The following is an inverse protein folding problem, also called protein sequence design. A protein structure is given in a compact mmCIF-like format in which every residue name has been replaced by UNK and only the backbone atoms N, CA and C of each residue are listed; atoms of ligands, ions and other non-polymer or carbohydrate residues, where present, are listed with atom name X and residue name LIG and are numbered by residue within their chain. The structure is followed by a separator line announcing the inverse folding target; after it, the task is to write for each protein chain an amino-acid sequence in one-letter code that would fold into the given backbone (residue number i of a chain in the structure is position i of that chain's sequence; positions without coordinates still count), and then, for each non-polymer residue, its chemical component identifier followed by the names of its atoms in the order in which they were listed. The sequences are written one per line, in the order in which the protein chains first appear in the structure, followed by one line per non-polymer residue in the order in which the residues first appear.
data_IF_066404233204
#
_entry.id   IF_066404233204
#
_cell.length_a   1.000
_cell.length_b   1.000
_cell.length_c   1.000
_cell.angle_alpha   90.00
_cell.angle_beta   90.00
_cell.angle_gamma   90.00
#
_symmetry.space_group_name_H-M   'P 1'
#
loop_
_entity.id
_entity.type
_entity.pdbx_description
1 polymer ?
#
# COMPACT_ATOMS: atom_id res chain seq x y z
N UNK A 1 6.07 -10.33 -18.45
CA UNK A 1 5.98 -11.81 -17.36
C UNK A 1 5.57 -12.77 -18.14
N UNK A 2 6.40 -14.30 -18.02
CA UNK A 2 6.40 -15.12 -18.72
C UNK A 2 4.79 -16.20 -18.57
N UNK A 3 3.98 -15.60 -17.78
CA UNK A 3 2.55 -16.07 -17.90
C UNK A 3 2.51 -17.65 -16.79
N UNK A 4 3.66 -18.08 -16.14
CA UNK A 4 3.36 -18.95 -14.95
C UNK A 4 3.46 -18.87 -13.98
N UNK A 5 2.31 -19.69 -13.21
CA UNK A 5 1.96 -19.86 -11.95
C UNK A 5 3.03 -19.72 -11.29
N UNK A 6 3.17 -19.02 -10.28
CA UNK A 6 3.98 -18.69 -9.14
C UNK A 6 4.48 -19.93 -7.97
N UNK A 7 5.56 -20.07 -7.66
CA UNK A 7 5.63 -21.19 -6.65
C UNK A 7 5.03 -20.82 -5.43
N UNK A 8 4.46 -22.05 -5.10
CA UNK A 8 3.71 -21.14 -3.82
C UNK A 8 4.45 -21.77 -2.64
N UNK A 9 5.96 -21.89 -2.56
CA UNK A 9 6.82 -21.99 -2.01
C UNK A 9 7.80 -20.87 -1.46
N UNK A 10 7.57 -20.18 -2.36
CA UNK A 10 8.20 -18.22 -2.62
C UNK A 10 7.22 -17.98 -1.82
N UNK A 11 5.91 -17.42 -2.01
CA UNK A 11 4.64 -16.97 -1.05
C UNK A 11 5.24 -17.08 0.70
N UNK A 12 5.44 -18.31 1.10
CA UNK A 12 5.17 -18.91 2.51
C UNK A 12 6.59 -18.37 2.87
N UNK A 13 7.92 -18.43 1.71
CA UNK A 13 8.77 -17.76 2.66
C UNK A 13 8.63 -16.60 2.92
N UNK A 14 8.13 -15.71 2.22
CA UNK A 14 7.84 -14.55 2.26
C UNK A 14 6.85 -13.73 3.55
N UNK A 15 6.36 -14.64 3.38
CA UNK A 15 5.29 -14.67 4.87
C UNK A 15 6.24 -15.11 6.54
N UNK A 16 6.90 -15.84 6.13
CA UNK A 16 7.52 -15.54 7.54
C UNK A 16 7.97 -14.90 8.63
N UNK A 17 8.66 -13.67 7.66
CA UNK A 17 9.37 -12.97 8.52
C UNK A 17 8.75 -11.64 8.54
N UNK A 18 7.43 -12.17 8.42
CA UNK A 18 6.33 -11.34 8.64
C UNK A 18 5.19 -11.93 9.86
N UNK A 19 5.55 -12.83 10.35
CA UNK A 19 4.32 -13.20 11.39
C UNK A 19 4.51 -12.47 12.42
N UNK A 20 5.82 -11.91 13.34
CA UNK A 20 5.91 -11.13 13.98
C UNK A 20 4.75 -10.03 14.60
N UNK A 21 5.19 -9.72 12.93
CA UNK A 21 4.00 -7.95 12.80
C UNK A 21 2.45 -8.99 12.67
N UNK A 22 2.05 -9.57 12.21
CA UNK A 22 0.80 -10.35 11.94
C UNK A 22 0.95 -11.75 12.52
N UNK A 23 0.76 -11.82 13.64
CA UNK A 23 0.24 -13.19 14.13
C UNK A 23 -0.72 -13.45 14.70
N UNK A 24 -1.99 -12.90 14.20
CA UNK A 24 -3.10 -13.66 14.14
C UNK A 24 -3.98 -13.96 13.56
N UNK A 25 -3.44 -13.83 12.11
CA UNK A 25 -3.90 -14.71 10.91
C UNK A 25 -2.78 -14.73 9.52
N UNK A 26 -2.89 -15.74 8.78
CA UNK A 26 -2.41 -15.77 7.73
C UNK A 26 -3.14 -16.30 6.04
N UNK A 27 -2.98 -15.66 5.35
CA UNK A 27 -3.67 -15.82 4.09
C UNK A 27 -2.77 -15.81 3.00
N UNK A 28 -3.33 -16.69 1.62
CA UNK A 28 -2.62 -16.76 0.61
C UNK A 28 -3.94 -16.84 -0.54
N UNK A 29 -3.80 -15.92 -1.41
CA UNK A 29 -4.54 -16.40 -2.52
C UNK A 29 -3.87 -16.08 -3.93
N UNK A 30 -3.97 -16.93 -5.06
CA UNK A 30 -3.51 -17.05 -6.17
C UNK A 30 -4.46 -17.23 -7.31
N UNK A 31 -4.34 -16.58 -8.51
CA UNK A 31 -5.09 -16.27 -9.76
C UNK A 31 -3.95 -16.60 -10.91
N UNK A 32 -3.56 -17.17 -11.74
CA UNK A 32 -2.63 -17.40 -12.73
C UNK A 32 -1.31 -17.02 -12.77
N UNK A 33 -0.40 -16.11 -12.81
CA UNK A 33 0.73 -15.51 -12.63
C UNK A 33 0.93 -14.79 -11.35
N UNK A 34 -0.22 -14.49 -11.00
CA UNK A 34 -0.18 -12.98 -9.71
C UNK A 34 -0.63 -14.35 -8.31
N UNK A 35 0.34 -13.97 -7.60
CA UNK A 35 -0.15 -14.56 -5.89
C UNK A 35 0.11 -13.22 -4.78
N UNK A 36 -0.97 -13.41 -3.88
CA UNK A 36 -0.86 -12.68 -3.04
C UNK A 36 -0.78 -13.41 -1.08
N UNK A 37 -0.06 -12.53 -0.23
CA UNK A 37 -0.01 -13.42 0.87
C UNK A 37 0.05 -12.07 1.87
N UNK A 38 -0.98 -12.78 3.02
CA UNK A 38 -0.77 -11.70 3.91
C UNK A 38 -0.38 -12.33 5.35
N UNK A 39 -0.21 -11.12 6.30
CA UNK A 39 0.21 -11.93 8.04
C UNK A 39 -0.79 -10.68 8.40
N UNK A 40 -1.66 -10.96 9.00
CA UNK A 40 -2.71 -9.86 10.02
C UNK A 40 -2.75 -10.36 11.24
N UNK A 41 -2.48 -8.43 11.73
CA UNK A 41 -2.88 -7.84 13.14
C UNK A 41 -4.11 -7.53 13.12
N UNK A 42 -5.22 -8.45 14.21
CA UNK A 42 -6.62 -8.03 14.01
C UNK A 42 -6.69 -6.86 15.13
N UNK A 43 -7.00 -5.80 14.36
CA UNK A 43 -7.32 -4.03 15.32
C UNK A 43 -8.00 -4.21 14.54
N UNK A 44 -8.89 -3.70 13.20
CA UNK A 44 -10.54 -3.26 12.91
C UNK A 44 -10.96 -4.65 12.60
N UNK A 45 -12.11 -5.14 12.70
CA UNK A 45 -13.04 -6.38 12.32
C UNK A 45 -12.18 -7.34 12.75
N UNK A 46 -12.27 -7.84 14.07
CA UNK A 46 -12.28 -8.74 14.71
C UNK A 46 -12.14 -10.13 14.21
N UNK A 47 -13.30 -10.26 13.15
CA UNK A 47 -13.96 -11.57 12.90
C UNK A 47 -12.95 -11.67 11.70
N UNK A 48 -13.68 -13.28 11.23
CA UNK A 48 -13.26 -13.68 9.85
C UNK A 48 -13.65 -13.14 8.76
N UNK A 49 -14.23 -11.78 8.28
CA UNK A 49 -14.70 -11.26 7.33
C UNK A 49 -13.42 -10.01 7.51
N UNK A 50 -12.94 -9.84 7.80
CA UNK A 50 -11.44 -8.90 7.78
C UNK A 50 -10.04 -9.88 7.33
N UNK A 51 -10.31 -10.81 6.80
CA UNK A 51 -9.49 -11.50 6.37
C UNK A 51 -8.91 -11.26 5.25
N UNK A 52 -7.48 -11.40 5.10
CA UNK A 52 -6.75 -10.79 4.23
C UNK A 52 -5.74 -11.97 3.40
N UNK A 53 -5.44 -12.20 2.04
CA UNK A 53 -5.95 -11.37 0.66
C UNK A 53 -7.68 -11.31 0.67
N UNK A 54 -8.22 -10.35 0.58
CA UNK A 54 -9.60 -9.97 1.03
C UNK A 54 -10.24 -9.84 -0.53
N UNK A 55 -11.32 -10.82 -0.66
CA UNK A 55 -11.73 -10.64 -2.37
C UNK A 55 -13.20 -10.55 -2.27
N UNK A 56 -13.89 -8.95 -3.20
CA UNK A 56 -14.88 -9.29 -3.62
C UNK A 56 -14.99 -9.78 -5.17
N UNK A 57 -15.93 -10.66 -5.21
CA UNK A 57 -16.04 -11.80 -6.53
C UNK A 57 -17.15 -10.83 -7.33
N UNK A 58 -17.68 -9.96 -6.67
CA UNK A 58 -19.02 -9.14 -7.39
C UNK A 58 -17.92 -7.88 -8.60
N UNK A 59 -17.21 -7.29 -7.70
CA UNK A 59 -16.68 -6.30 -8.35
C UNK A 59 -15.28 -6.76 -9.21
N UNK A 60 -14.92 -7.87 -8.74
CA UNK A 60 -13.86 -8.68 -9.63
C UNK A 60 -12.86 -8.60 -9.11
N UNK A 61 -12.34 -7.72 -8.04
CA UNK A 61 -10.64 -7.36 -7.03
C UNK A 61 -10.99 -8.21 -5.81
N UNK A 62 -9.23 -8.21 -5.93
CA UNK A 62 -8.39 -8.89 -5.03
C UNK A 62 -7.90 -7.75 -4.53
N UNK A 63 -7.57 -7.63 -2.71
CA UNK A 63 -6.72 -6.46 -2.28
C UNK A 63 -6.07 -7.20 -1.24
N UNK A 64 -4.80 -7.16 -0.91
CA UNK A 64 -3.60 -6.93 0.57
C UNK A 64 -3.76 -5.59 0.90
N UNK A 65 -3.65 -5.51 1.59
CA UNK A 65 -3.67 -4.08 3.04
C UNK A 65 -2.89 -3.87 3.94
N UNK A 66 -1.78 -3.02 4.38
CA UNK A 66 -1.36 -3.09 5.39
C UNK A 66 -1.63 -1.33 5.67
N UNK A 67 -2.12 -0.94 7.03
CA UNK A 67 -2.61 0.27 7.19
C UNK A 67 -3.80 0.83 8.36
N UNK A 68 -4.14 2.16 8.24
CA UNK A 68 -5.66 1.94 9.00
C UNK A 68 -6.22 3.44 7.43
N UNK A 69 -7.44 3.10 7.35
CA UNK A 69 -8.30 4.37 6.68
C UNK A 69 -9.18 5.18 7.92
N UNK A 70 -8.54 6.88 8.45
CA UNK A 70 -9.18 6.49 9.55
C UNK A 70 -10.60 7.18 9.68
N UNK A 71 -10.92 7.84 8.41
CA UNK A 71 -12.49 8.21 7.96
C UNK A 71 -13.19 6.82 7.07
N UNK A 72 -12.72 5.79 7.00
CA UNK A 72 -13.18 4.67 6.55
C UNK A 72 -14.90 4.51 6.89
N UNK A 73 -15.68 4.98 7.76
CA UNK A 73 -16.93 4.92 8.57
C UNK A 73 -17.70 6.17 7.85
N UNK A 74 -17.25 7.04 7.29
CA UNK A 74 -17.57 8.22 6.55
C UNK A 74 -17.86 7.82 4.80
N UNK A 75 -16.38 7.35 4.79
CA UNK A 75 -16.68 6.98 3.11
C UNK A 75 -17.87 5.67 2.80
N UNK A 76 -17.68 4.84 4.19
CA UNK A 76 -18.43 3.48 4.50
C UNK A 76 -20.21 4.13 3.93
N UNK A 77 -20.93 4.71 4.35
CA UNK A 77 -22.16 5.67 4.66
C UNK A 77 -22.06 6.36 3.32
N UNK A 78 -21.43 7.32 2.35
CA UNK A 78 -21.16 7.50 1.29
C UNK A 78 -21.60 6.68 0.19
N UNK A 79 -20.57 5.38 0.40
CA UNK A 79 -20.50 4.70 -0.37
C UNK A 79 -22.11 3.43 -0.63
N UNK A 80 -22.19 3.25 0.66
CA UNK A 80 -24.34 2.93 1.16
C UNK A 80 -24.27 3.97 0.35
N UNK A 81 -24.90 4.92 0.22
CA UNK A 81 -25.48 5.99 -0.44
C UNK A 81 -25.75 6.03 -2.09
N UNK A 82 -24.30 5.19 -2.40
CA UNK A 82 -24.48 4.98 -3.91
C UNK A 82 -24.59 3.67 -4.21
N UNK A 83 -25.37 2.70 -3.06
CA UNK A 83 -25.96 1.54 -3.20
C UNK A 83 -24.87 0.22 -2.83
N UNK A 84 -23.60 0.75 -2.61
CA UNK A 84 -22.58 -0.50 -2.39
C UNK A 84 -23.22 -1.24 -0.82
N UNK A 85 -23.13 -2.35 -0.69
CA UNK A 85 -23.74 -3.52 0.17
C UNK A 85 -21.84 -3.47 0.98
N UNK A 86 -22.34 -3.77 2.28
CA UNK A 86 -20.84 -4.14 2.86
C UNK A 86 -20.77 -5.79 3.88
N UNK A 87 -20.19 -6.60 3.67
CA UNK A 87 -19.98 -7.65 4.60
C UNK A 87 -19.11 -7.76 5.82
N UNK A 88 -17.77 -6.94 5.73
CA UNK A 88 -17.23 -6.98 6.56
C UNK A 88 -16.97 -5.49 7.38
N UNK A 89 -16.81 -5.03 8.83
CA UNK A 89 -16.67 -3.89 9.68
C UNK A 89 -15.90 -3.35 9.49
N UNK A 90 -14.17 -3.41 8.54
CA UNK A 90 -13.22 -2.87 8.88
C UNK A 90 -12.96 -1.96 7.62
N UNK A 91 -12.29 -1.53 7.17
CA UNK A 91 -11.77 -0.37 6.34
C UNK A 91 -10.86 -1.18 4.73
N UNK A 92 -10.73 -2.46 4.53
CA UNK A 92 -10.28 -2.98 3.89
C UNK A 92 -11.22 -2.99 2.26
N UNK A 93 -12.37 -3.86 3.16
CA UNK A 93 -13.61 -3.71 2.19
C UNK A 93 -14.21 -2.24 1.46
N UNK A 94 -13.59 -1.16 2.49
CA UNK A 94 -13.75 0.14 2.00
C UNK A 94 -13.05 0.78 0.76
N UNK A 95 -12.03 -0.02 0.70
CA UNK A 95 -10.77 0.66 0.08
C UNK A 95 -11.44 -0.62 -1.94
N UNK A 96 -11.92 -1.33 -1.65
CA UNK A 96 -12.57 -2.00 -2.81
C UNK A 96 -13.64 -1.39 -3.59
N UNK A 97 -14.69 -1.14 -2.37
CA UNK A 97 -15.47 0.05 -3.35
C UNK A 97 -15.56 1.32 -3.21
N UNK A 98 -14.92 1.86 -2.80
CA UNK A 98 -13.85 3.45 -3.18
C UNK A 98 -12.96 2.88 -4.34
N UNK A 99 -12.49 2.28 -4.62
CA UNK A 99 -12.07 2.02 -6.09
C UNK A 99 -12.93 1.26 -7.14
N UNK A 100 -14.06 0.90 -6.91
CA UNK A 100 -15.14 0.87 -7.76
C UNK A 100 -15.54 1.79 -8.36
N UNK A 101 -16.15 2.68 -7.53
CA UNK A 101 -16.92 3.72 -7.23
C UNK A 101 -16.21 5.13 -8.03
N UNK A 102 -14.87 4.77 -7.85
CA UNK A 102 -13.94 5.93 -8.07
C UNK A 102 -12.34 6.43 -8.61
N UNK A 103 -12.38 4.70 -8.95
CA UNK A 103 -10.90 4.57 -9.74
C UNK A 103 -9.77 5.25 -8.89
N UNK A 104 -9.03 5.61 -9.22
CA UNK A 104 -7.83 5.79 -8.85
C UNK A 104 -7.40 6.82 -7.83
N UNK A 105 -8.88 8.01 -7.93
CA UNK A 105 -9.40 9.40 -7.49
C UNK A 105 -9.51 8.77 -6.03
N UNK A 106 -9.66 7.83 -5.94
CA UNK A 106 -10.30 7.47 -4.20
C UNK A 106 -9.21 7.47 -3.21
N UNK A 107 -8.12 7.52 -3.69
CA UNK A 107 -6.99 8.06 -2.36
C UNK A 107 -6.73 9.07 -2.23
N UNK A 108 -7.55 10.17 -2.97
CA UNK A 108 -7.30 11.67 -2.63
C UNK A 108 -8.60 12.35 -1.11
N UNK A 109 -9.55 10.45 -1.31
CA UNK A 109 -10.26 11.02 -0.21
C UNK A 109 -9.67 10.38 1.34
N UNK A 110 -8.77 9.40 0.75
CA UNK A 110 -8.62 8.85 2.32
C UNK A 110 -7.87 9.59 3.08
N UNK A 111 -7.93 9.51 4.54
CA UNK A 111 -7.23 9.77 5.45
C UNK A 111 -6.93 8.71 6.25
N UNK A 112 -5.40 8.98 6.43
CA UNK A 112 -5.13 7.54 6.61
C UNK A 112 -3.42 7.19 6.37
N UNK A 113 -2.96 6.27 7.46
CA UNK A 113 -1.90 5.56 7.09
C UNK A 113 -1.77 3.96 5.96
N UNK A 114 -1.06 4.01 4.99
CA UNK A 114 -1.83 2.81 4.13
C UNK A 114 -0.52 2.61 2.73
N UNK A 115 -0.43 1.39 2.96
CA UNK A 115 0.26 1.03 1.84
C UNK A 115 -0.69 -0.49 1.30
N UNK A 116 -1.45 -0.47 0.06
CA UNK A 116 -2.27 -1.74 -0.39
C UNK A 116 -1.23 -2.02 -1.80
N UNK A 117 -1.78 -3.29 -2.33
CA UNK A 117 -1.43 -4.23 -3.65
C UNK A 117 -2.84 -4.23 -3.85
N UNK A 118 -3.52 -3.67 -4.72
CA UNK A 118 -4.89 -4.57 -5.55
C UNK A 118 -4.61 -4.74 -6.91
N UNK A 119 -5.94 -6.11 -7.17
CA UNK A 119 -5.97 -6.53 -8.29
C UNK A 119 -6.64 -6.37 -9.11
N UNK A 120 -6.68 -5.58 -9.91
CA UNK A 120 -8.67 -5.47 -11.18
C UNK A 120 -8.13 -6.56 -11.97
N UNK A 121 -8.89 -8.20 -11.80
CA UNK A 121 -8.95 -9.04 -12.29
C UNK A 121 -9.87 -8.42 -14.08
N UNK A 122 -10.82 -7.86 -14.31
CA UNK A 122 -11.21 -7.47 -15.52
C UNK A 122 -10.34 -6.35 -16.02
N UNK A 123 -9.62 -5.97 -15.95
CA UNK A 123 -8.71 -5.23 -16.32
C UNK A 123 -7.46 -5.42 -16.51
N UNK A 124 -6.73 -6.56 -15.55
CA UNK A 124 -5.88 -7.54 -15.66
C UNK A 124 -4.52 -6.39 -15.52
N UNK A 125 -4.71 -5.49 -13.98
CA UNK A 125 -3.39 -4.28 -13.41
C UNK A 125 -3.67 -4.64 -12.54
N UNK A 126 -2.09 -4.75 -12.06
CA UNK A 126 -2.14 -4.65 -10.41
C UNK A 126 -1.48 -3.42 -9.85
N UNK A 127 -2.48 -2.45 -9.11
CA UNK A 127 -1.94 -1.36 -8.23
C UNK A 127 -1.43 -1.51 -7.26
N UNK A 128 -0.12 -0.75 -7.76
CA UNK A 128 0.59 -0.47 -5.97
C UNK A 128 0.57 0.66 -5.39
N UNK A 129 0.10 0.94 -4.19
CA UNK A 129 -0.52 2.54 -3.67
C UNK A 129 0.38 2.39 -2.79
N UNK A 130 1.00 3.82 -2.03
CA UNK A 130 1.67 4.45 -0.59
C UNK A 130 1.09 5.30 0.15
N UNK A 131 0.51 5.60 0.94
CA UNK A 131 0.25 6.98 1.53
C UNK A 131 0.77 8.11 1.59
N UNK A 132 0.30 9.36 1.97
CA UNK A 132 0.53 10.74 1.37
C UNK A 132 2.15 10.64 2.05
N UNK A 133 2.15 10.22 3.34
CA UNK A 133 3.63 10.56 3.92
C UNK A 133 4.11 9.48 3.72
N UNK A 134 4.43 8.13 3.00
CA UNK A 134 4.95 7.21 3.02
C UNK A 134 5.01 6.34 4.55
N UNK A 135 4.01 6.75 5.51
CA UNK A 135 3.97 6.09 6.51
C UNK A 135 3.96 4.33 7.05
N UNK A 136 3.10 3.82 5.79
CA UNK A 136 3.05 2.53 6.15
C UNK A 136 4.53 2.04 4.49
N UNK A 137 5.32 0.63 5.17
CA UNK A 137 6.40 0.97 4.03
C UNK A 137 5.76 -0.13 2.73
N UNK A 138 6.59 0.17 1.57
CA UNK A 138 5.93 -1.00 0.30
C UNK A 138 7.28 -0.90 -0.44
N UNK A 139 8.06 -2.04 -0.60
CA UNK A 139 9.24 -2.48 -0.95
C UNK A 139 8.84 -3.21 -2.23
N UNK A 140 9.13 -2.95 -3.62
CA UNK A 140 9.19 -3.81 -4.86
C UNK A 140 10.79 -4.17 -5.18
N UNK A 141 10.84 -5.15 -5.90
CA UNK A 141 11.87 -5.42 -7.27
C UNK A 141 11.03 -5.66 -8.57
N UNK A 142 11.85 -6.03 -9.27
CA UNK A 142 11.27 -6.74 -10.60
C UNK A 142 13.09 -7.01 -11.32
N UNK A 143 13.09 -8.25 -11.54
CA UNK A 143 14.21 -9.32 -12.54
C UNK A 143 13.69 -9.04 -14.10
N UNK A 144 12.54 -7.93 -14.56
CA UNK A 144 12.36 -8.61 -15.72
C UNK A 144 11.29 -9.75 -16.33
N UNK A 145 11.32 -10.48 -15.09
CA UNK A 145 10.26 -11.09 -15.96
C UNK A 145 9.11 -11.78 -13.89
N UNK A 146 9.73 -11.18 -13.37
CA UNK A 146 9.20 -11.40 -11.97
C UNK A 146 9.06 -10.18 -11.38
N UNK A 147 7.97 -9.64 -10.66
CA UNK A 147 7.78 -8.46 -10.50
C UNK A 147 7.37 -9.41 -8.73
N UNK A 148 7.97 -8.73 -7.34
CA UNK A 148 8.09 -8.62 -5.86
C UNK A 148 7.19 -7.70 -4.70
N UNK A 149 6.81 -8.02 -4.27
CA UNK A 149 6.79 -6.83 -2.96
C UNK A 149 6.32 -7.04 -1.77
N UNK A 150 6.88 -6.31 -0.77
CA UNK A 150 6.25 -6.35 0.49
C UNK A 150 6.37 -5.23 1.23
N UNK A 151 5.61 -5.30 2.95
CA UNK A 151 6.10 -4.54 3.65
C UNK A 151 7.18 -4.65 4.01
N UNK A 152 8.18 -5.18 4.29
CA UNK A 152 9.51 -5.44 4.63
C UNK A 152 10.97 -5.84 3.58
N UNK A 153 12.02 -5.47 3.67
CA UNK A 153 12.75 -5.93 3.47
C UNK A 153 12.93 -7.44 3.62
N UNK A 154 13.37 -7.64 4.59
CA UNK A 154 13.42 -9.45 5.35
C UNK A 154 11.87 -10.35 4.10
N UNK A 155 11.04 -9.67 4.31
CA UNK A 155 9.96 -10.65 3.72
C UNK A 155 10.44 -10.39 2.10
N UNK A 156 10.71 -9.14 1.42
CA UNK A 156 11.42 -9.74 0.10
C UNK A 156 12.24 -10.52 -0.16
N UNK A 157 13.41 -10.34 0.53
CA UNK A 157 14.92 -10.81 0.41
C UNK A 157 14.24 -12.39 0.18
N UNK A 158 13.50 -12.89 1.42
CA UNK A 158 13.24 -14.05 1.41
C UNK A 158 12.50 -14.54 0.49
N UNK A 159 11.63 -14.08 -0.57
CA UNK A 159 11.71 -14.88 -1.73
C UNK A 159 12.72 -15.50 -2.74
N UNK A 160 14.43 -15.35 -2.49
CA UNK A 160 15.48 -15.54 -3.19
C UNK A 160 15.71 -15.00 -4.65
N UNK A 161 16.93 -14.91 -4.75
CA UNK A 161 17.00 -14.34 -6.39
C UNK A 161 16.61 -12.96 -6.38
N UNK A 162 17.11 -12.51 -5.36
CA UNK A 162 16.87 -10.65 -5.25
C UNK A 162 18.31 -10.41 -5.34
N UNK A 163 18.89 -9.27 -6.22
CA UNK A 163 20.01 -8.68 -6.02
C UNK A 163 20.63 -7.99 -4.96
N UNK A 164 21.76 -8.45 -3.85
CA UNK A 164 21.84 -7.86 -2.57
C UNK A 164 23.12 -7.21 -2.99
N UNK A 165 23.75 -6.51 -4.16
CA UNK A 165 24.83 -5.79 -4.24
C UNK A 165 24.17 -4.29 -3.56
N UNK A 166 24.99 -3.57 -3.16
CA UNK A 166 24.45 -2.17 -2.23
C UNK A 166 24.86 -1.23 -2.99
N UNK A 167 23.88 -0.64 -3.34
CA UNK A 167 23.55 0.59 -3.66
C UNK A 167 24.73 2.06 -3.51
N UNK A 168 25.77 2.44 -4.15
CA UNK A 168 26.96 3.26 -3.12
C UNK A 168 26.22 4.60 -2.74
N UNK A 169 25.39 5.16 -3.26
CA UNK A 169 24.73 6.28 -3.44
C UNK A 169 23.62 6.41 -1.86
N UNK A 170 23.04 4.71 -2.20
CA UNK A 170 22.18 4.80 -0.72
C UNK A 170 23.04 4.48 0.70
N UNK A 171 24.15 3.99 0.45
CA UNK A 171 25.30 3.43 1.35
C UNK A 171 25.87 5.27 2.67
N UNK A 172 26.17 5.99 1.05
CA UNK A 172 26.56 7.37 1.46
C UNK A 172 25.16 8.05 2.16
N UNK A 173 23.66 7.96 1.56
CA UNK A 173 22.79 8.33 2.49
C UNK A 173 22.54 7.55 3.89
N UNK A 174 22.46 6.73 3.54
CA UNK A 174 22.53 6.07 5.28
C UNK A 174 23.73 6.55 6.51
N UNK A 175 24.66 7.05 6.25
CA UNK A 175 26.06 7.31 7.07
C UNK A 175 25.80 8.59 7.08
N UNK A 176 25.87 9.51 6.06
CA UNK A 176 25.05 10.84 6.00
C UNK A 176 23.64 11.54 6.42
N UNK A 177 23.17 10.53 6.51
CA UNK A 177 21.39 10.96 7.06
C UNK A 177 21.04 10.08 7.98
N UNK A 178 22.04 9.55 9.36
CA UNK A 178 21.57 8.93 10.29
C UNK A 178 20.23 7.51 9.69
N UNK A 179 20.93 7.18 9.38
CA UNK A 179 20.29 5.41 8.48
C UNK A 179 19.38 5.91 7.87
N UNK A 180 18.61 7.21 7.41
CA UNK A 180 17.98 7.23 6.61
C UNK A 180 18.17 7.49 4.98
N UNK A 181 17.31 6.33 4.23
CA UNK A 181 17.64 6.16 3.01
C UNK A 181 16.60 7.04 2.45
N UNK A 182 16.85 7.70 1.19
CA UNK A 182 15.01 8.39 0.73
C UNK A 182 14.85 7.38 -0.33
N UNK A 183 13.25 7.51 -0.81
CA UNK A 183 12.46 6.69 -1.40
C UNK A 183 13.35 7.24 -2.93
N UNK A 184 13.30 6.65 -4.29
CA UNK A 184 13.17 5.56 -3.66
C UNK A 184 14.01 4.04 -3.47
N UNK A 185 15.33 4.74 -3.25
CA UNK A 185 15.97 3.62 -3.03
C UNK A 185 16.52 2.93 -1.36
N UNK A 186 16.93 1.78 -2.00
CA UNK A 186 17.31 1.06 -0.53
C UNK A 186 18.55 0.95 -0.30
N UNK A 187 18.89 0.08 0.62
CA UNK A 187 20.22 -0.27 0.75
C UNK A 187 21.25 -1.12 -0.92
N UNK A 188 19.98 -1.95 -1.36
CA UNK A 188 20.17 -2.71 -2.23
C UNK A 188 19.82 -2.14 -3.75
N UNK A 189 20.62 -2.43 -4.71
CA UNK A 189 20.65 -1.49 -5.92
C UNK A 189 19.32 -1.89 -6.58
N UNK A 190 18.49 -3.30 -6.90
CA UNK A 190 17.26 -3.38 -7.74
C UNK A 190 16.55 -3.68 -6.22
N UNK A 191 16.13 -3.02 -5.41
CA UNK A 191 15.36 -3.02 -4.35
C UNK A 191 14.30 -1.37 -4.26
N UNK A 192 13.34 -1.61 -4.67
CA UNK A 192 13.17 0.35 -4.41
C UNK A 192 12.08 0.21 -3.42
N UNK A 193 11.99 0.98 -2.74
CA UNK A 193 11.05 1.70 -1.89
C UNK A 193 10.04 2.48 -2.77
N UNK A 194 8.54 1.94 -2.43
CA UNK A 194 7.71 3.06 -3.20
C UNK A 194 7.67 4.78 -2.69
N UNK A 195 7.50 5.24 -3.40
CA UNK A 195 7.73 6.61 -3.00
C UNK A 195 6.08 7.48 -2.26
N UNK A 196 6.37 7.77 -1.19
CA UNK A 196 4.87 8.68 -0.64
C UNK A 196 4.03 9.09 -1.79
N UNK A 197 2.81 9.34 -1.52
CA UNK A 197 1.97 10.03 -2.28
C UNK A 197 1.84 9.22 -3.61
N UNK A 198 2.64 8.11 -4.25
CA UNK A 198 2.33 7.55 -5.39
C UNK A 198 1.72 6.20 -5.70
N UNK A 199 0.95 6.10 -6.51
CA UNK A 199 0.18 5.23 -7.25
C UNK A 199 0.80 4.83 -8.73
N UNK A 200 1.55 3.28 -8.67
CA UNK A 200 1.78 2.58 -9.71
C UNK A 200 0.94 1.15 -10.06
N UNK A 201 0.72 1.50 -11.74
CA UNK A 201 -0.52 0.64 -12.01
C UNK A 201 0.81 -0.01 -13.29
N UNK A 202 0.49 -2.05 -12.46
CA UNK A 202 1.42 -2.94 -13.39
C UNK A 202 0.79 -3.57 -14.50
N UNK A 203 0.20 -3.59 -15.69
CA UNK A 203 -0.08 -4.34 -16.67
C UNK A 203 0.41 -5.22 -17.11
N UNK A 204 -0.46 -6.48 -17.23
CA UNK A 204 -0.38 -7.75 -18.06
C UNK A 204 0.84 -8.10 -19.00
N UNK A 205 0.73 -6.94 -19.44
CA UNK A 205 2.45 -6.73 -20.98
C UNK A 205 3.42 -6.65 -20.07
N UNK A 206 3.65 -6.24 -18.66
CA UNK A 206 4.49 -5.60 -18.27
C UNK A 206 5.03 -4.29 -17.94
N UNK A 207 3.85 -3.43 -18.88
CA UNK A 207 4.02 -2.28 -19.05
C UNK A 207 3.75 -1.55 -17.81
N UNK A 208 4.22 -0.40 -17.02
CA UNK A 208 4.00 0.24 -15.99
C UNK A 208 3.85 1.73 -16.18
N UNK A 209 3.04 2.06 -15.42
CA UNK A 209 2.67 3.65 -15.24
C UNK A 209 2.62 3.72 -13.72
N UNK A 210 3.28 5.21 -13.66
CA UNK A 210 3.08 5.56 -11.77
C UNK A 210 3.17 7.29 -12.06
N UNK A 211 2.25 7.48 -10.80
CA UNK A 211 2.05 8.97 -10.36
C UNK A 211 2.10 9.43 -9.47
N UNK A 212 2.71 10.26 -8.93
CA UNK A 212 2.13 11.05 -7.79
C UNK A 212 0.89 11.85 -7.61
N UNK A 213 -0.15 11.24 -6.45
CA UNK A 213 -2.01 11.62 -6.54
C UNK A 213 -1.66 12.71 -5.57
N UNK A 214 -0.29 13.00 -4.71
CA UNK A 214 -0.45 14.70 -3.98
C UNK A 214 0.83 15.00 -3.19
N UNK A 215 1.09 15.91 -3.12
CA UNK A 215 2.35 16.83 -3.05
C UNK A 215 2.11 17.38 -1.42
N UNK A 216 2.66 17.67 -1.20
CA UNK A 216 2.84 18.88 0.10
C UNK A 216 3.28 20.44 -0.09
N UNK A 217 1.96 20.86 -0.34
CA UNK A 217 2.43 22.71 -1.24
C UNK A 217 2.30 23.77 0.50
N UNK A 218 3.30 24.24 0.07
CA UNK A 218 3.46 25.45 1.75
C UNK A 218 3.25 26.54 0.37
N UNK A 219 1.95 27.27 1.04
CA UNK A 219 1.85 28.35 0.44
C UNK A 219 1.61 29.76 1.52
N UNK A 220 2.29 30.92 1.28
CA UNK A 220 2.24 31.75 2.51
C UNK A 220 0.98 32.50 2.14
N UNK A 221 0.18 32.56 3.15
CA UNK A 221 -1.40 33.13 3.00
C UNK A 221 -1.23 34.92 2.30
N UNK A 222 -2.56 35.11 1.74
CA UNK A 222 -2.51 36.13 1.42
C UNK A 222 -2.67 37.56 2.35
N UNK A 223 -3.63 37.15 3.17
CA UNK A 223 -3.97 38.10 4.17
C UNK A 223 -2.70 37.58 5.47
N UNK A 224 -2.43 38.03 6.08
CA UNK A 224 -1.42 37.90 7.29
C UNK A 224 -2.58 37.87 8.58
N UNK A 225 -2.06 36.53 8.91
CA UNK A 225 -2.84 36.19 10.54
C UNK A 225 -1.83 36.91 11.66
N UNK A 226 -2.41 37.28 13.01
CA UNK A 226 -1.78 37.29 14.17
C UNK A 226 -1.37 35.62 14.69
N UNK A 227 -0.56 36.20 15.42
CA UNK A 227 0.29 34.95 16.00
C UNK A 227 -0.79 34.36 16.71
N UNK A 228 -2.08 34.42 17.71
CA UNK A 228 -3.05 34.15 17.88
C UNK A 228 -3.91 33.21 17.06
N UNK A 229 -3.95 33.95 15.72
CA UNK A 229 -4.84 33.10 14.75
C UNK A 229 -4.09 31.91 14.60
N UNK A 230 -2.54 32.31 14.21
CA UNK A 230 -1.62 30.73 13.99
C UNK A 230 -1.98 29.89 14.97
N UNK A 231 -1.95 30.40 15.84
CA UNK A 231 -1.64 29.42 16.95
C UNK A 231 -3.04 28.60 17.26
N UNK A 232 -4.29 29.14 17.19
CA UNK A 232 -5.25 28.51 16.91
C UNK A 232 -6.20 28.16 16.00
N UNK A 233 -5.32 27.87 14.62
CA UNK A 233 -5.63 27.87 13.42
C UNK A 233 -4.75 26.23 13.61
N UNK A 234 -3.56 25.96 13.93
CA UNK A 234 -2.80 25.30 14.75
C UNK A 234 -3.15 24.17 15.37
N UNK A 235 -4.32 24.43 16.17
CA UNK A 235 -4.86 23.84 17.22
C UNK A 235 -5.95 23.01 16.92
N UNK A 236 -6.81 23.77 16.18
CA UNK A 236 -7.56 23.09 15.17
C UNK A 236 -7.19 22.16 14.82
N UNK A 237 -6.28 22.15 13.80
CA UNK A 237 -5.88 21.48 12.84
C UNK A 237 -4.93 19.88 13.62
N UNK A 238 -4.49 20.11 15.07
CA UNK A 238 -3.84 19.38 15.79
C UNK A 238 -5.19 18.50 16.60
N UNK A 239 -6.16 18.91 16.59
CA UNK A 239 -7.74 18.62 17.04
C UNK A 239 -8.56 17.62 15.90
N UNK A 240 -8.06 17.81 14.61
CA UNK A 240 -8.67 17.24 13.55
C UNK A 240 -7.83 15.81 13.19
N UNK A 241 -6.65 16.05 13.20
CA UNK A 241 -5.69 15.01 13.49
C UNK A 241 -5.99 13.73 13.88
#
# INVERSE_FOLDING_TARGET
MDGMAPDSVTIRKMLQPLRPRGPDDEGVWQQGPLQFGHRRLSILDLSERGHQPMVDSELAFTIVFNGTIYNFRELREELKGLGYHFTSTGDTEVILKSFHAWGQACVERFAGMFAFALWDQRAKQLHLVRDRMGIKPLYWTQDGKRLLFASTLPALLAAGGVDTQFDPLALHHHFSLHAVVPAPRTLFREVHKMEPAHWKTIHADGLTEQHRYWSLTAQRPVEAKSEWEWAEAGRESLMQA
#
